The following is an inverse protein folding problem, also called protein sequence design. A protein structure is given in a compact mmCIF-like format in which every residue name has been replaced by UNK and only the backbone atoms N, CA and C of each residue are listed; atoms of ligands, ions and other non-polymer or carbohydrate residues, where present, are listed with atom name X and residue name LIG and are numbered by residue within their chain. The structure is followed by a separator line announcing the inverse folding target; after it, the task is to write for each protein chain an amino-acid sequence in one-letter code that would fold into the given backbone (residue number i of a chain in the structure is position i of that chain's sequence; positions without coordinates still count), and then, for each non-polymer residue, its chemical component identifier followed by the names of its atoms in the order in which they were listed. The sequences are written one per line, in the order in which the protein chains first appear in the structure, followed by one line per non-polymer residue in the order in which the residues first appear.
data_IF_251165224592
#
_entry.id   IF_251165224592
#
_cell.length_a   1.000
_cell.length_b   1.000
_cell.length_c   1.000
_cell.angle_alpha   90.00
_cell.angle_beta   90.00
_cell.angle_gamma   90.00
#
_symmetry.space_group_name_H-M   'P 1'
#
loop_
_entity.id
_entity.type
_entity.pdbx_description
1 polymer ?
#
# COMPACT_ATOMS: atom_id res chain seq x y z
N UNK A 1 17.90 2.37 5.94
CA UNK A 1 17.50 0.85 6.96
C UNK A 1 16.63 2.24 8.54
N UNK A 2 17.41 2.56 9.14
CA UNK A 2 17.29 3.18 10.41
C UNK A 2 16.27 4.17 10.09
N UNK A 3 16.26 5.32 9.49
CA UNK A 3 14.67 5.91 9.04
C UNK A 3 13.89 5.54 8.66
N UNK A 4 13.09 4.45 7.59
CA UNK A 4 12.29 3.22 7.87
C UNK A 4 11.97 2.36 9.12
N UNK A 5 12.60 2.27 9.74
CA UNK A 5 12.39 1.68 11.36
C UNK A 5 11.68 3.30 12.11
N UNK A 6 12.30 4.21 11.93
CA UNK A 6 11.08 5.73 12.67
C UNK A 6 10.46 5.10 12.09
N UNK A 7 9.93 5.30 10.82
CA UNK A 7 8.88 5.77 10.16
C UNK A 7 7.77 4.28 10.83
N UNK A 8 8.18 3.40 10.75
CA UNK A 8 7.77 1.93 11.51
C UNK A 8 6.99 2.21 12.88
N UNK A 9 7.53 3.17 13.24
CA UNK A 9 7.52 3.43 14.89
C UNK A 9 6.67 4.07 14.82
N UNK A 10 6.46 4.99 13.86
CA UNK A 10 5.24 6.03 14.38
C UNK A 10 3.96 5.67 13.30
N UNK A 11 4.00 4.33 13.18
CA UNK A 11 2.62 4.25 11.98
C UNK A 11 2.07 2.90 13.61
N UNK A 12 2.23 2.43 14.29
CA UNK A 12 1.92 2.04 15.46
C UNK A 12 0.80 2.94 16.71
N UNK A 13 -0.34 3.61 16.21
CA UNK A 13 -0.96 4.22 17.19
C UNK A 13 -2.05 4.52 15.84
N UNK A 14 -3.03 3.62 15.68
CA UNK A 14 -4.98 4.03 15.84
C UNK A 14 -5.68 2.70 15.54
N UNK A 15 -5.83 2.58 17.00
CA UNK A 15 -6.49 2.03 17.23
C UNK A 15 -7.58 2.51 17.87
N UNK A 16 -8.77 2.90 16.74
CA UNK A 16 -10.31 2.96 16.58
C UNK A 16 -10.82 1.91 16.34
N UNK A 17 -11.23 1.40 17.26
CA UNK A 17 -12.60 0.62 16.97
C UNK A 17 -13.67 1.09 16.50
N UNK A 18 -14.46 0.95 15.39
CA UNK A 18 -15.28 1.63 15.14
C UNK A 18 -16.18 0.42 14.30
N UNK A 19 -17.33 0.15 14.93
CA UNK A 19 -18.32 -0.80 14.29
C UNK A 19 -19.48 -0.45 13.03
N UNK A 20 -19.08 -0.36 11.68
CA UNK A 20 -19.85 0.26 10.97
C UNK A 20 -19.35 -0.40 9.83
N UNK A 21 -20.75 -1.30 9.07
CA UNK A 21 -21.59 -1.03 7.25
C UNK A 21 -20.70 -2.50 6.66
N UNK A 22 -20.53 -3.64 6.79
CA UNK A 22 -21.12 -4.68 5.97
C UNK A 22 -20.92 -4.48 4.45
N UNK A 23 -19.31 -5.20 4.02
CA UNK A 23 -18.66 -6.23 3.09
C UNK A 23 -17.38 -6.12 3.21
N UNK A 24 -16.39 -5.59 4.06
CA UNK A 24 -15.00 -5.49 3.70
C UNK A 24 -14.02 -7.08 4.97
N UNK A 25 -14.37 -7.78 5.21
CA UNK A 25 -13.97 -8.47 6.21
C UNK A 25 -12.97 -10.08 5.26
N UNK A 26 -12.62 -9.37 4.21
CA UNK A 26 -11.99 -10.78 3.24
C UNK A 26 -11.25 -10.56 2.21
N UNK A 27 -10.54 -8.88 2.46
CA UNK A 27 -9.13 -8.90 1.83
C UNK A 27 -8.11 -8.30 2.11
N UNK A 28 -8.02 -8.39 3.75
CA UNK A 28 -7.08 -7.96 4.51
C UNK A 28 -6.26 -8.95 4.75
N UNK A 29 -5.00 -9.14 4.74
CA UNK A 29 -3.31 -10.15 4.65
C UNK A 29 -4.30 -10.47 3.32
N UNK A 30 -4.50 -10.25 2.58
CA UNK A 30 -4.86 -11.54 1.16
C UNK A 30 -3.23 -11.22 0.41
N UNK A 31 -2.72 -11.80 -0.38
CA UNK A 31 -1.67 -11.68 -1.14
C UNK A 31 -2.08 -11.08 -2.61
N UNK A 32 -1.39 -10.27 -3.13
CA UNK A 32 -1.59 -9.55 -4.44
C UNK A 32 -0.17 -9.22 -5.03
N UNK A 33 -0.65 -8.90 -6.42
CA UNK A 33 0.00 -8.36 -7.03
C UNK A 33 0.55 -7.35 -7.87
N UNK A 34 1.41 -6.42 -7.72
CA UNK A 34 0.92 -4.87 -8.03
C UNK A 34 1.55 -4.63 -9.71
N UNK A 35 0.49 -4.22 -10.74
CA UNK A 35 1.06 -3.87 -11.97
C UNK A 35 1.17 -2.65 -12.00
N UNK A 36 1.85 -2.37 -13.03
CA UNK A 36 2.83 -0.97 -13.21
C UNK A 36 1.37 -0.13 -13.25
N UNK A 37 1.48 0.95 -12.90
CA UNK A 37 0.37 1.74 -12.93
C UNK A 37 0.20 3.05 -14.21
N UNK A 38 1.11 2.96 -14.96
CA UNK A 38 1.55 3.36 -15.84
C UNK A 38 2.09 2.61 -17.10
N UNK A 39 2.08 3.24 -18.41
CA UNK A 39 2.70 1.71 -19.66
C UNK A 39 1.77 0.55 -19.72
N UNK A 40 2.62 -0.55 -19.75
CA UNK A 40 2.31 -1.94 -19.83
C UNK A 40 1.81 -2.46 -18.60
N UNK A 41 0.52 -3.20 -18.17
CA UNK A 41 0.39 -3.59 -16.76
C UNK A 41 1.09 -5.18 -16.44
N UNK A 42 2.31 -4.35 -16.57
CA UNK A 42 3.70 -5.96 -16.34
C UNK A 42 3.53 -6.29 -14.56
N UNK A 43 4.30 -6.63 -14.16
CA UNK A 43 3.75 -7.07 -12.37
C UNK A 43 5.22 -6.44 -11.95
N UNK A 44 5.05 -5.62 -11.56
CA UNK A 44 6.36 -4.48 -10.92
C UNK A 44 6.35 -5.15 -9.23
N UNK A 45 5.76 -5.26 -8.24
CA UNK A 45 5.89 -5.72 -7.12
C UNK A 45 4.82 -7.09 -6.77
N UNK A 46 5.51 -7.98 -5.66
CA UNK A 46 4.50 -8.36 -4.44
C UNK A 46 4.23 -7.78 -3.12
N UNK A 47 3.33 -8.19 -2.84
CA UNK A 47 2.11 -7.62 -1.74
C UNK A 47 1.38 -7.85 -0.57
N UNK A 48 0.80 -7.65 0.57
CA UNK A 48 -0.48 -7.66 0.74
C UNK A 48 -1.29 -7.16 1.13
N UNK A 49 -2.50 -6.72 1.17
CA UNK A 49 -3.37 -5.74 1.47
C UNK A 49 -3.70 -5.75 2.79
N UNK A 50 -2.89 -4.70 3.37
CA UNK A 50 -3.00 -3.66 4.13
C UNK A 50 -4.24 -2.90 5.00
N UNK A 51 -4.97 -2.19 3.62
CA UNK A 51 -6.46 -2.24 4.26
C UNK A 51 -6.78 -1.35 2.71
N UNK A 52 -8.30 -1.75 2.93
CA UNK A 52 -9.36 -1.07 1.89
C UNK A 52 -10.05 -0.37 2.28
N UNK A 53 -10.07 0.50 3.08
CA UNK A 53 -10.88 1.77 3.76
C UNK A 53 -10.47 2.65 3.45
N UNK A 54 -10.92 3.51 2.63
CA UNK A 54 -10.76 5.03 1.74
C UNK A 54 -9.92 5.73 2.97
N UNK A 55 -10.26 5.88 3.91
CA UNK A 55 -10.15 6.91 5.09
C UNK A 55 -8.76 6.42 5.59
N UNK A 56 -8.14 5.14 5.39
CA UNK A 56 -7.16 4.95 6.11
C UNK A 56 -5.63 5.96 5.82
N UNK A 57 -4.74 5.74 6.17
CA UNK A 57 -3.53 7.08 6.02
C UNK A 57 -2.08 6.32 5.69
N UNK A 58 -2.05 6.51 4.85
CA UNK A 58 -0.56 6.62 3.92
C UNK A 58 0.36 7.11 4.34
N UNK A 59 1.60 7.39 4.56
CA UNK A 59 2.42 8.67 5.27
C UNK A 59 1.34 9.95 5.44
N UNK A 60 0.17 9.65 6.62
CA UNK A 60 -0.62 11.03 7.20
C UNK A 60 -1.82 11.57 5.72
N UNK A 61 -1.89 10.67 4.85
CA UNK A 61 -2.57 11.12 3.49
C UNK A 61 -3.72 10.04 3.44
N UNK A 62 -4.97 10.56 3.53
CA UNK A 62 -6.41 9.64 2.98
C UNK A 62 -5.90 9.03 2.01
N UNK A 63 -5.67 7.31 1.50
CA UNK A 63 -5.74 6.76 0.64
C UNK A 63 -7.00 7.00 -0.21
N UNK A 64 -8.24 7.50 -0.06
CA UNK A 64 -9.00 7.87 -1.29
C UNK A 64 -9.74 6.50 -1.51
N UNK A 65 -11.34 6.32 -2.30
CA UNK A 65 -11.55 5.21 -2.88
C UNK A 65 -11.02 4.73 -3.97
N UNK A 66 -10.00 5.16 -4.44
CA UNK A 66 -9.63 4.86 -6.17
C UNK A 66 -8.09 4.03 -5.61
N UNK A 67 -7.89 3.77 -4.19
CA UNK A 67 -6.61 3.01 -3.88
C UNK A 67 -6.78 2.39 -3.05
N UNK A 68 -5.31 1.67 -2.37
CA UNK A 68 -5.90 -0.29 -1.24
C UNK A 68 -4.58 0.38 -1.01
N UNK A 69 -4.39 0.26 0.43
CA UNK A 69 -3.32 0.30 1.04
C UNK A 69 -2.50 -0.92 1.32
N UNK A 70 -1.26 -1.10 0.67
CA UNK A 70 -0.63 -2.47 0.16
C UNK A 70 0.74 -2.06 1.02
N UNK A 71 1.35 -3.72 1.47
CA UNK A 71 2.41 -4.14 2.34
C UNK A 71 3.60 -4.67 1.26
N UNK A 72 4.32 -3.49 0.77
CA UNK A 72 5.46 -4.46 0.14
C UNK A 72 6.15 -5.53 0.71
N UNK A 73 6.08 -6.56 -0.12
CA UNK A 73 6.75 -7.93 0.84
C UNK A 73 8.16 -8.16 -0.64
N UNK A 74 7.92 -7.47 -1.74
CA UNK A 74 9.17 -7.79 -2.74
C UNK A 74 8.80 -7.06 -3.83
N UNK A 75 9.90 -6.51 -4.84
CA UNK A 75 9.68 -5.57 -5.48
C UNK A 75 10.54 -6.26 -6.90
N UNK A 76 10.16 -6.90 -8.08
CA UNK A 76 10.49 -6.78 -9.06
C UNK A 76 11.15 -6.23 -10.50
N UNK A 77 10.57 -4.64 -10.43
CA UNK A 77 10.94 -3.83 -11.22
C UNK A 77 10.82 -2.42 -10.30
N UNK A 78 12.28 -1.79 -10.55
CA UNK A 78 11.84 -0.48 -9.25
C UNK A 78 11.13 0.67 -9.73
N UNK A 79 10.08 0.52 -10.05
CA UNK A 79 9.59 1.86 -10.30
C UNK A 79 8.91 3.01 -9.79
N UNK A 80 8.64 4.22 -9.89
CA UNK A 80 8.05 5.56 -9.34
C UNK A 80 6.95 4.81 -8.85
N UNK A 81 6.30 5.44 -7.43
CA UNK A 81 5.27 5.05 -6.95
C UNK A 81 4.31 5.79 -7.42
N UNK A 82 2.73 5.50 -7.08
CA UNK A 82 1.76 6.30 -7.95
C UNK A 82 1.72 7.25 -7.14
N UNK A 83 1.42 7.65 -5.89
CA UNK A 83 1.63 8.74 -4.99
C UNK A 83 2.94 8.94 -4.50
N UNK A 84 4.05 9.38 -5.21
CA UNK A 84 5.52 9.69 -4.41
C UNK A 84 5.63 10.64 -3.21
N UNK A 85 6.54 10.37 -2.30
CA UNK A 85 6.78 11.26 -1.33
C UNK A 85 7.85 11.84 -1.65
N UNK A 86 8.33 13.14 -0.77
CA UNK A 86 10.15 13.45 -0.86
C UNK A 86 10.77 12.58 -0.24
N UNK A 87 10.13 11.72 0.32
CA UNK A 87 10.89 10.33 1.11
C UNK A 87 10.95 8.92 0.20
N UNK A 88 9.50 8.83 -0.19
CA UNK A 88 9.32 7.33 -1.15
C UNK A 88 9.28 8.35 -2.39
N UNK A 89 10.22 7.74 -3.24
CA UNK A 89 9.89 7.69 -4.19
C UNK A 89 9.97 6.87 -5.68
N UNK A 90 10.10 5.56 -5.16
CA UNK A 90 10.41 4.40 -6.23
C UNK A 90 9.97 3.27 -5.22
N UNK A 91 9.59 1.89 -6.00
CA UNK A 91 9.24 1.00 -5.27
C UNK A 91 9.96 0.01 -4.28
N UNK A 92 11.66 0.50 -4.44
CA UNK A 92 12.48 -0.04 -3.48
C UNK A 92 12.53 0.29 -2.20
N UNK A 93 12.06 1.75 -2.13
CA UNK A 93 11.85 2.26 -0.81
C UNK A 93 10.64 2.14 0.22
N UNK A 94 9.95 1.59 -0.56
CA UNK A 94 8.30 1.33 0.43
C UNK A 94 8.75 -0.44 0.24
N UNK A 95 9.79 -1.16 0.06
CA UNK A 95 10.06 -2.43 0.64
C UNK A 95 10.36 -2.67 2.24
N UNK A 96 8.82 -3.50 2.44
CA UNK A 96 8.69 -3.92 3.80
C UNK A 96 8.44 -2.16 4.62
N UNK A 97 7.20 -1.93 3.99
CA UNK A 97 6.35 -0.40 4.28
C UNK A 97 5.30 -0.59 3.64
N UNK A 98 4.09 0.25 3.78
CA UNK A 98 2.77 0.55 3.09
C UNK A 98 2.96 1.53 2.23
N UNK A 99 2.44 1.58 1.40
CA UNK A 99 2.31 2.01 -0.19
C UNK A 99 0.30 2.40 -0.27
N UNK A 100 0.08 3.27 -0.98
CA UNK A 100 -1.33 3.41 -1.87
C UNK A 100 -0.98 3.23 -3.27
N UNK A 101 -1.64 2.07 -3.70
CA UNK A 101 -1.86 1.63 -5.04
C UNK A 101 -2.99 2.05 -5.75
N UNK A 102 -3.20 1.80 -7.01
CA UNK A 102 -4.74 2.09 -7.71
C UNK A 102 -5.46 0.91 -7.23
N UNK A 103 -6.63 0.64 -7.65
CA UNK A 103 -7.29 -0.89 -7.44
C UNK A 103 -6.95 -1.36 -8.33
N UNK A 104 -7.34 -0.72 -9.73
CA UNK A 104 -7.37 -1.14 -11.41
C UNK A 104 -5.77 -1.89 -11.58
N UNK A 105 -4.66 -1.59 -10.83
CA UNK A 105 -3.09 -2.03 -10.54
C UNK A 105 -3.42 -3.26 -9.42
N UNK A 106 -4.29 -3.53 -8.86
CA UNK A 106 -3.60 -4.67 -8.06
C UNK A 106 -4.65 -5.77 -8.70
N UNK A 107 -3.74 -7.44 -8.51
CA UNK A 107 -4.45 -8.62 -8.58
C UNK A 107 -4.47 -9.00 -7.79
N UNK A 108 -5.19 -9.39 -6.95
CA UNK A 108 -5.40 -10.11 -5.77
C UNK A 108 -5.48 -11.88 -5.75
N UNK A 109 -4.56 -12.07 -5.47
CA UNK A 109 -4.94 -14.00 -5.59
C UNK A 109 -5.85 -14.80 -5.03
#
# INVERSE_FOLDING_TARGET
MFILLVYKSIEEEDNHGDKGLNGSDNLQSKKCKLLRWFGKDDVVANGEIASTNPTDLVHHVPLGNECWRVWVTEVVDNVTLYRPTREHFLLEDALGSTIAWPLKYIKVD
#
